data_IF_628637950589
#
_entry.id   IF_628637950589
#
_cell.length_a   1.000
_cell.length_b   1.000
_cell.length_c   1.000
_cell.angle_alpha   90.00
_cell.angle_beta   90.00
_cell.angle_gamma   90.00
#
_symmetry.space_group_name_H-M   'P 1'
#
loop_
_entity.id
_entity.type
_entity.pdbx_description
1 polymer ?
#
# COMPACT_ATOMS: atom_id res chain seq x y z
N UNK A 1 -18.29 -5.26 -2.77
CA UNK A 1 -17.78 -3.68 -3.12
C UNK A 1 -17.31 -3.05 -2.05
N UNK A 2 -15.71 -2.53 -2.45
CA UNK A 2 -15.32 -1.67 -1.72
C UNK A 2 -15.69 -0.47 -1.25
N UNK A 3 -15.94 -0.21 -0.04
CA UNK A 3 -17.42 0.76 0.89
C UNK A 3 -16.21 2.47 0.93
N UNK A 4 -14.69 2.54 0.86
CA UNK A 4 -14.13 3.20 0.82
C UNK A 4 -12.56 3.22 0.40
N UNK A 5 -11.99 2.12 0.05
CA UNK A 5 -10.68 2.22 -1.05
C UNK A 5 -10.82 2.13 -2.13
N UNK A 6 -11.12 2.94 -3.25
CA UNK A 6 -11.45 3.18 -4.60
C UNK A 6 -10.12 4.30 -4.84
N UNK A 7 -10.27 5.05 -6.15
CA UNK A 7 -9.57 5.44 -6.78
C UNK A 7 -10.47 6.76 -7.12
N UNK A 8 -11.16 7.29 -6.17
CA UNK A 8 -12.24 8.16 -6.24
C UNK A 8 -12.09 9.14 -4.96
N UNK A 9 -11.66 10.10 -5.26
CA UNK A 9 -11.62 10.99 -3.82
C UNK A 9 -12.33 11.09 -2.78
N UNK A 10 -12.34 11.24 -1.20
CA UNK A 10 -12.92 10.84 -0.50
C UNK A 10 -12.84 12.79 -0.10
N UNK A 11 -13.80 13.67 0.26
CA UNK A 11 -14.10 15.01 0.94
C UNK A 11 -13.04 14.68 2.34
N UNK A 12 -12.54 16.32 2.61
CA UNK A 12 -11.81 16.04 3.59
C UNK A 12 -12.74 16.00 4.71
N UNK A 13 -14.16 16.60 4.85
CA UNK A 13 -14.98 16.45 5.91
C UNK A 13 -15.26 15.22 5.54
N UNK A 14 -14.94 14.18 5.04
CA UNK A 14 -16.14 12.71 5.18
C UNK A 14 -14.64 11.76 5.96
N UNK A 15 -13.77 12.53 6.48
CA UNK A 15 -12.60 11.34 7.01
C UNK A 15 -12.92 12.02 8.64
N UNK A 16 -13.47 11.27 9.42
CA UNK A 16 -13.37 11.27 10.74
C UNK A 16 -12.36 11.88 11.84
N UNK A 17 -12.62 13.06 12.65
CA UNK A 17 -11.63 13.04 13.51
C UNK A 17 -10.87 12.00 14.28
N UNK A 18 -9.60 12.00 14.29
CA UNK A 18 -8.69 10.67 15.12
C UNK A 18 -9.60 11.00 16.91
N UNK A 19 -9.41 9.07 16.91
CA UNK A 19 -10.12 9.22 18.51
C UNK A 19 -11.29 9.10 19.03
N UNK A 20 -12.41 9.02 17.66
CA UNK A 20 -14.21 9.29 17.85
C UNK A 20 -14.32 7.72 17.68
N UNK A 21 -15.73 8.12 17.73
CA UNK A 21 -16.02 6.40 17.35
C UNK A 21 -16.27 6.25 15.99
N UNK A 22 -16.83 7.32 15.27
CA UNK A 22 -16.52 7.13 13.55
C UNK A 22 -15.12 6.91 12.89
N UNK A 23 -14.03 7.93 13.63
CA UNK A 23 -12.73 7.44 12.95
C UNK A 23 -12.58 5.83 13.15
N UNK A 24 -13.17 4.65 14.39
CA UNK A 24 -13.07 3.60 14.34
C UNK A 24 -13.25 2.82 13.40
N UNK A 25 -15.07 2.77 13.46
CA UNK A 25 -15.45 2.93 12.04
C UNK A 25 -15.16 2.62 10.72
N UNK A 26 -14.40 4.04 10.82
CA UNK A 26 -13.95 4.38 9.27
C UNK A 26 -12.14 3.22 9.35
N UNK A 27 -11.55 3.36 10.16
CA UNK A 27 -10.34 2.51 10.15
C UNK A 27 -10.86 0.76 9.81
N UNK A 28 -11.90 0.61 10.72
CA UNK A 28 -12.70 -0.74 10.38
C UNK A 28 -12.72 -1.02 9.53
N UNK A 29 -13.96 -0.35 8.30
CA UNK A 29 -14.47 -0.13 6.97
C UNK A 29 -12.87 -0.34 6.04
N UNK A 30 -12.01 0.55 6.38
CA UNK A 30 -10.58 0.57 5.49
C UNK A 30 -9.92 -0.29 5.50
N UNK A 31 -9.92 -0.91 6.88
CA UNK A 31 -8.55 -2.24 7.43
C UNK A 31 -9.59 -3.64 6.40
N UNK A 32 -10.68 -3.83 6.90
CA UNK A 32 -11.26 -4.89 6.18
C UNK A 32 -11.27 -4.75 4.62
N UNK A 33 -11.59 -3.83 3.75
CA UNK A 33 -11.05 -3.45 2.28
C UNK A 33 -9.76 -3.70 1.78
N UNK A 34 -8.94 -3.60 2.57
CA UNK A 34 -7.33 -3.38 2.75
C UNK A 34 -7.03 -4.62 2.29
N UNK A 35 -7.50 -5.52 3.28
CA UNK A 35 -7.05 -6.87 4.03
C UNK A 35 -7.75 -8.22 2.70
N UNK A 36 -9.08 -7.29 2.25
CA UNK A 36 -9.97 -8.17 1.38
C UNK A 36 -9.26 -8.03 -0.15
N UNK A 37 -8.56 -6.96 -0.49
CA UNK A 37 -7.51 -6.46 -2.18
C UNK A 37 -6.06 -7.57 -1.44
N UNK A 38 -5.38 -7.47 -0.23
CA UNK A 38 -4.77 -8.46 -0.40
C UNK A 38 -4.79 -9.55 -0.80
N UNK A 39 -5.78 -10.46 -0.08
CA UNK A 39 -6.00 -11.69 0.33
C UNK A 39 -6.82 -11.84 -1.52
N UNK A 40 -7.53 -11.13 -2.15
CA UNK A 40 -8.18 -11.07 -3.79
C UNK A 40 -6.71 -11.45 -4.45
N UNK A 41 -5.54 -10.73 -4.31
CA UNK A 41 -4.08 -10.12 -5.02
C UNK A 41 -3.32 -11.13 -4.47
N UNK A 42 -3.53 -12.06 -3.63
CA UNK A 42 -2.27 -12.48 -3.20
C UNK A 42 -1.76 -13.94 -4.57
N UNK A 43 -1.07 -13.21 -4.88
CA UNK A 43 0.35 -13.81 -6.06
C UNK A 43 0.90 -15.30 -5.82
N UNK A 44 0.43 -15.03 -4.47
CA UNK A 44 1.94 -16.30 -3.70
C UNK A 44 1.65 -18.00 -4.31
N UNK A 45 0.60 -18.09 -4.76
CA UNK A 45 0.01 -19.15 -5.50
C UNK A 45 0.90 -20.06 -6.62
N UNK A 46 1.66 -18.93 -7.16
CA UNK A 46 2.38 -19.06 -8.32
C UNK A 46 3.63 -18.89 -7.99
N UNK A 47 4.00 -18.83 -6.66
CA UNK A 47 5.24 -18.66 -6.64
C UNK A 47 6.56 -20.00 -7.13
N UNK A 48 6.17 -20.93 -7.42
CA UNK A 48 6.60 -22.07 -7.81
C UNK A 48 7.02 -22.55 -9.38
N UNK A 49 6.57 -21.30 -10.17
CA UNK A 49 6.50 -21.27 -11.50
C UNK A 49 7.23 -19.75 -11.88
N UNK A 50 7.15 -19.10 -11.01
CA UNK A 50 8.39 -17.45 -11.43
C UNK A 50 9.65 -17.30 -11.72
N UNK A 51 9.89 -17.06 -13.53
CA UNK A 51 11.03 -16.70 -13.53
C UNK A 51 11.71 -15.60 -13.38
N UNK A 52 10.85 -14.60 -12.32
CA UNK A 52 11.10 -13.02 -11.51
C UNK A 52 10.89 -12.89 -10.52
N UNK A 53 11.95 -12.27 -10.02
CA UNK A 53 11.66 -12.03 -7.77
C UNK A 53 10.00 -11.23 -8.06
N UNK A 54 9.57 -11.09 -8.57
CA UNK A 54 8.49 -10.40 -8.49
C UNK A 54 7.14 -11.13 -9.43
N UNK A 55 6.11 -11.03 -8.65
CA UNK A 55 5.01 -11.38 -9.50
C UNK A 55 3.75 -10.59 -10.06
N UNK A 56 3.27 -10.54 -11.07
CA UNK A 56 2.20 -9.66 -11.16
C UNK A 56 1.00 -10.44 -11.11
N UNK A 57 -0.28 -9.62 -11.14
CA UNK A 57 -1.64 -9.82 -11.33
C UNK A 57 -2.59 -8.74 -11.47
N UNK A 58 -3.71 -9.09 -12.03
CA UNK A 58 -4.40 -7.57 -12.05
C UNK A 58 -6.44 -8.17 -12.28
N UNK A 59 -6.83 -8.10 -11.20
CA UNK A 59 -8.23 -8.18 -10.93
C UNK A 59 -9.18 -7.22 -12.43
N UNK A 60 -9.93 -7.41 -13.04
CA UNK A 60 -11.01 -6.36 -13.76
C UNK A 60 -11.90 -5.59 -12.77
N UNK A 61 -12.10 -4.38 -12.85
CA UNK A 61 -12.66 -3.94 -12.53
C UNK A 61 -14.31 -3.96 -12.65
N UNK A 62 -15.07 -4.42 -11.20
CA UNK A 62 -16.21 -4.82 -11.15
C UNK A 62 -16.96 -3.68 -11.22
N UNK A 63 -16.89 -2.36 -11.17
CA UNK A 63 -17.60 -1.08 -11.06
C UNK A 63 -18.69 -0.83 -12.47
N UNK A 64 -19.95 0.05 -11.94
CA UNK A 64 -20.87 -0.16 -12.65
C UNK A 64 -20.29 1.05 -14.11
N UNK A 65 -21.46 0.20 -15.38
CA UNK A 65 -21.28 0.81 -16.19
C UNK A 65 -21.70 2.30 -16.37
N UNK A 66 -20.49 2.86 -16.91
CA UNK A 66 -20.73 4.57 -17.48
C UNK A 66 -20.19 4.86 -16.19
N UNK A 67 -19.44 4.45 -15.31
CA UNK A 67 -18.44 5.10 -14.11
C UNK A 67 -17.24 4.82 -14.88
N UNK A 68 -16.47 6.30 -14.30
CA UNK A 68 -15.13 6.29 -14.79
C UNK A 68 -14.18 5.37 -14.32
N UNK A 69 -14.26 4.80 -12.92
CA UNK A 69 -13.49 3.55 -12.77
C UNK A 69 -13.84 2.23 -13.04
N UNK A 70 -14.75 1.84 -13.75
CA UNK A 70 -15.31 1.06 -14.81
C UNK A 70 -13.96 -0.33 -15.34
N UNK A 71 -13.15 0.84 -16.08
CA UNK A 71 -12.12 -0.03 -16.79
C UNK A 71 -10.97 0.01 -15.43
N UNK A 72 -10.96 0.70 -14.92
CA UNK A 72 -9.32 1.16 -13.61
C UNK A 72 -9.41 -0.22 -12.93
N UNK A 73 -8.88 -1.84 -13.40
CA UNK A 73 -8.46 -2.44 -12.70
C UNK A 73 -7.64 -2.43 -11.45
N UNK A 74 -7.57 -3.40 -10.56
CA UNK A 74 -6.56 -3.20 -9.49
C UNK A 74 -5.26 -4.55 -9.97
N UNK A 75 -4.68 -3.75 -10.49
CA UNK A 75 -3.01 -4.15 -10.81
C UNK A 75 -2.12 -4.54 -9.39
N UNK A 76 -1.67 -5.70 -9.03
CA UNK A 76 -1.17 -5.79 -7.93
C UNK A 76 0.39 -6.73 -8.44
N UNK A 77 1.37 -6.51 -7.01
CA UNK A 77 2.63 -7.59 -7.56
C UNK A 77 2.86 -7.83 -5.89
N UNK A 78 3.71 -8.74 -6.24
CA UNK A 78 4.25 -9.49 -5.02
C UNK A 78 5.32 -10.06 -5.41
N UNK A 79 6.48 -9.79 -4.59
CA UNK A 79 8.13 -10.11 -3.85
C UNK A 79 8.39 -10.90 -2.85
N UNK A 80 9.11 -11.55 -2.16
CA UNK A 80 9.74 -12.38 -1.75
C UNK A 80 10.72 -12.28 -1.79
N UNK A 81 11.44 -12.11 -0.27
CA UNK A 81 12.68 -12.19 0.43
C UNK A 81 13.43 -13.12 1.44
N UNK A 82 14.25 -13.50 0.96
CA UNK A 82 14.95 -14.28 2.04
C UNK A 82 15.93 -13.61 2.70
N UNK A 83 16.35 -13.17 3.91
CA UNK A 83 17.37 -12.29 4.66
C UNK A 83 18.32 -13.45 4.26
N UNK A 84 18.51 -14.22 4.40
CA UNK A 84 19.82 -15.45 3.91
C UNK A 84 20.51 -14.73 2.82
N UNK A 85 19.70 -14.60 1.81
CA UNK A 85 20.04 -14.33 0.00
C UNK A 85 20.31 -12.45 -0.11
N UNK A 86 18.76 -11.75 0.74
CA UNK A 86 19.27 -10.26 0.72
C UNK A 86 20.10 -9.29 1.56
N UNK A 87 20.06 -10.38 2.83
CA UNK A 87 20.76 -9.39 3.77
C UNK A 87 19.95 -8.48 4.40
N UNK A 88 18.47 -8.75 4.26
CA UNK A 88 17.52 -7.68 4.54
C UNK A 88 16.23 -8.57 5.44
N UNK A 89 16.50 -8.04 6.63
CA UNK A 89 15.54 -8.80 7.84
C UNK A 89 14.32 -8.12 7.05
N UNK A 90 13.51 -8.20 8.16
CA UNK A 90 11.95 -7.74 8.33
C UNK A 90 11.57 -6.16 8.64
N UNK A 91 13.03 -5.85 9.41
CA UNK A 91 13.17 -4.33 10.23
C UNK A 91 13.53 -3.41 8.90
N UNK A 92 14.47 -3.95 8.19
CA UNK A 92 14.64 -2.90 6.98
C UNK A 92 13.09 -2.78 5.77
N UNK A 93 12.43 -3.46 5.89
CA UNK A 93 10.95 -3.19 5.18
C UNK A 93 10.19 -2.52 6.06
N UNK A 94 10.33 -2.70 7.32
CA UNK A 94 9.20 -2.09 8.36
C UNK A 94 9.70 -0.23 7.95
N UNK A 95 11.66 -0.16 8.53
CA UNK A 95 12.27 1.21 8.67
C UNK A 95 11.90 1.97 7.10
N UNK A 96 12.02 1.52 6.28
CA UNK A 96 11.77 1.63 4.98
C UNK A 96 10.52 2.01 3.96
N UNK A 97 9.27 1.31 4.97
CA UNK A 97 8.18 1.54 4.16
C UNK A 97 6.94 1.24 4.94
N UNK A 98 6.98 1.44 6.33
CA UNK A 98 6.44 1.73 7.55
C UNK A 98 6.14 3.18 7.87
N UNK A 99 7.26 3.10 8.43
CA UNK A 99 7.87 4.33 8.69
C UNK A 99 8.45 5.36 8.19
N UNK A 100 7.75 6.85 8.39
CA UNK A 100 8.03 8.01 7.24
C UNK A 100 7.91 7.52 6.00
N UNK A 101 6.75 6.77 5.87
CA UNK A 101 6.11 6.26 4.51
C UNK A 101 6.67 7.09 3.56
N UNK A 102 6.10 8.16 3.29
CA UNK A 102 5.79 9.25 1.95
C UNK A 102 6.86 9.79 2.04
N UNK A 103 7.87 10.09 2.94
CA UNK A 103 9.34 11.14 2.94
C UNK A 103 10.30 9.70 2.47
N UNK A 104 10.10 8.18 2.86
CA UNK A 104 10.95 7.29 2.31
C UNK A 104 11.10 7.25 0.47
N UNK A 105 9.86 7.55 -0.10
CA UNK A 105 8.99 7.00 -1.12
C UNK A 105 9.98 7.91 -1.90
N UNK A 106 9.97 9.21 -1.77
CA UNK A 106 9.86 10.46 -2.00
C UNK A 106 11.95 9.75 -2.71
N UNK A 107 12.55 9.37 -1.51
CA UNK A 107 13.94 8.75 -1.77
C UNK A 107 13.93 8.14 -2.27
N UNK A 108 13.57 7.29 -2.54
CA UNK A 108 13.42 5.70 -3.93
C UNK A 108 12.56 5.88 -5.18
N UNK A 109 11.91 6.46 -5.39
CA UNK A 109 11.21 6.68 -6.32
C UNK A 109 11.17 8.01 -7.15
N UNK A 110 12.25 7.79 -8.16
CA UNK A 110 12.70 9.19 -9.04
C UNK A 110 12.15 9.86 -9.56
N UNK A 111 10.93 9.44 -9.63
CA UNK A 111 9.41 10.31 -10.73
C UNK A 111 9.00 10.82 -9.59
N UNK A 112 9.02 11.11 -8.27
CA UNK A 112 8.66 11.34 -6.86
C UNK A 112 9.22 12.83 -7.06
N UNK A 113 8.85 13.85 -7.42
CA UNK A 113 10.07 15.51 -7.15
C UNK A 113 9.69 15.85 -5.58
N UNK A 114 8.35 16.08 -5.11
CA UNK A 114 8.00 16.41 -3.94
C UNK A 114 7.01 15.68 -3.17
N UNK A 115 6.94 15.50 -2.29
CA UNK A 115 6.34 15.02 -0.98
C UNK A 115 6.11 16.15 0.33
N UNK A 116 4.54 16.28 0.40
CA UNK A 116 4.67 17.43 1.30
C UNK A 116 3.74 16.71 2.52
N UNK A 117 3.89 16.83 3.50
CA UNK A 117 2.18 16.62 4.96
C UNK A 117 1.54 17.60 4.80
N UNK A 118 0.16 17.69 4.28
CA UNK A 118 -0.65 18.89 4.80
C UNK A 118 -1.10 18.99 6.01
N UNK A 119 -1.43 18.06 6.74
CA UNK A 119 -1.89 17.53 7.86
C UNK A 119 -1.66 15.78 8.53
N UNK A 120 -1.42 15.99 9.61
CA UNK A 120 -1.01 15.35 10.59
C UNK A 120 -2.27 15.15 11.22
N UNK A 121 -2.58 13.81 10.97
CA UNK A 121 -3.87 13.34 11.61
C UNK A 121 -4.14 12.56 12.89
N UNK A 122 -2.68 11.84 12.86
CA UNK A 122 -2.20 10.48 13.84
C UNK A 122 -0.96 10.49 13.78
N UNK A 123 0.17 11.14 14.65
CA UNK A 123 1.50 10.97 14.62
C UNK A 123 1.97 9.55 14.01
N UNK A 124 2.78 8.87 13.20
CA UNK A 124 3.59 8.03 12.48
C UNK A 124 2.52 7.26 11.89
N UNK A 125 0.98 7.70 12.13
CA UNK A 125 -0.38 6.61 11.86
C UNK A 125 -0.79 6.99 11.03
N UNK A 126 -0.89 8.24 10.41
CA UNK A 126 -2.10 8.83 9.54
C UNK A 126 -1.81 10.46 8.92
N UNK A 127 -1.62 10.60 7.99
CA UNK A 127 -1.54 11.99 7.42
C UNK A 127 -2.05 11.81 5.98
N UNK A 128 -2.37 13.65 5.82
CA UNK A 128 -2.49 13.65 4.35
C UNK A 128 -1.51 14.13 3.99
N UNK A 129 -0.84 14.20 2.42
CA UNK A 129 -0.26 14.14 1.99
C UNK A 129 -0.09 14.40 0.09
N UNK A 130 0.70 15.77 0.02
CA UNK A 130 0.41 15.95 -1.17
C UNK A 130 1.75 15.76 -2.48
N UNK A 131 1.56 14.94 -2.61
CA UNK A 131 2.26 14.18 -4.11
C UNK A 131 2.73 14.78 -5.01
N UNK A 132 4.09 15.05 -5.51
CA UNK A 132 4.11 15.70 -7.34
C UNK A 132 4.98 14.60 -8.10
N UNK A 133 4.65 14.25 -8.90
CA UNK A 133 5.70 13.51 -9.85
C UNK A 133 5.47 14.10 -11.73
N UNK A 134 7.04 13.79 -11.81
CA UNK A 134 7.29 14.15 -12.84
C UNK A 134 7.28 12.97 -13.72
N UNK A 135 6.41 13.20 -14.79
CA UNK A 135 5.74 11.99 -15.71
C UNK A 135 6.79 11.84 -17.16
N UNK A 136 7.02 11.51 -18.18
CA UNK A 136 7.54 11.01 -18.81
C UNK A 136 7.14 12.21 -20.34
N UNK A 137 8.04 12.65 -20.90
CA UNK A 137 8.13 13.86 -21.76
C UNK A 137 7.15 13.70 -22.82
N UNK A 138 6.11 15.03 -22.89
CA UNK A 138 5.21 14.96 -23.90
C UNK A 138 3.45 14.60 -22.83
N UNK A 139 3.90 14.52 -21.94
CA UNK A 139 2.31 14.39 -20.83
C UNK A 139 2.73 15.30 -19.67
N UNK A 140 1.26 16.00 -19.19
CA UNK A 140 1.42 16.67 -18.16
C UNK A 140 1.69 16.28 -16.73
N UNK A 141 2.51 17.12 -16.02
CA UNK A 141 2.71 16.10 -14.95
C UNK A 141 1.66 15.58 -13.94
N UNK A 142 1.36 15.24 -12.73
CA UNK A 142 1.07 14.59 -12.08
C UNK A 142 0.91 14.78 -10.30
N UNK A 143 -0.54 15.20 -10.22
CA UNK A 143 -0.38 15.05 -8.59
C UNK A 143 -1.39 14.49 -7.93
N UNK A 144 -1.06 14.12 -6.93
CA UNK A 144 -1.56 12.85 -6.32
C UNK A 144 -2.23 13.41 -4.85
N UNK A 145 -3.07 13.42 -4.00
CA UNK A 145 -3.45 14.50 -2.33
C UNK A 145 -4.52 12.67 -1.96
N UNK A 146 -3.49 12.69 -0.39
CA UNK A 146 -4.06 11.20 -0.46
C UNK A 146 -4.00 11.34 1.08
N UNK A 147 -5.30 10.71 1.99
CA UNK A 147 -4.93 9.86 3.13
C UNK A 147 -3.71 8.68 3.14
N UNK A 148 -2.56 8.58 3.62
CA UNK A 148 -1.86 7.88 4.13
C UNK A 148 -1.88 7.42 5.65
N UNK A 149 -2.55 6.23 5.73
CA UNK A 149 -2.79 5.33 7.15
C UNK A 149 -1.86 3.82 7.08
N UNK A 150 -0.63 4.43 8.06
CA UNK A 150 0.85 3.33 8.02
C UNK A 150 0.28 2.51 9.26
N UNK A 151 -0.14 1.18 9.29
CA UNK A 151 -0.59 0.18 9.99
C UNK A 151 0.40 -0.78 10.89
N UNK A 152 0.70 -0.74 11.82
CA UNK A 152 1.66 -2.06 12.28
C UNK A 152 0.47 -2.72 12.76
N UNK A 153 0.22 -4.14 12.41
CA UNK A 153 -0.62 -5.29 12.92
C UNK A 153 -0.43 -6.07 13.96
N UNK A 154 -1.10 -6.67 14.56
CA UNK A 154 -0.83 -7.50 16.05
C UNK A 154 0.38 -8.73 15.01
N UNK A 155 0.54 -9.79 15.57
CA UNK A 155 1.49 -10.40 15.25
C UNK A 155 0.19 -11.97 15.25
N UNK A 156 0.27 -12.41 14.19
CA UNK A 156 -0.56 -13.69 13.93
C UNK A 156 -0.25 -15.04 12.99
N UNK A 157 -0.22 -16.47 13.20
CA UNK A 157 0.11 -17.25 12.88
C UNK A 157 0.19 -16.89 11.25
N UNK A 158 -1.19 -16.71 10.77
CA UNK A 158 -1.44 -16.80 9.54
C UNK A 158 -1.90 -15.07 8.93
N UNK A 159 -1.02 -14.44 8.91
CA UNK A 159 -1.20 -12.77 8.47
C UNK A 159 -2.00 -12.77 7.24
N UNK A 160 -2.59 -11.76 7.54
CA UNK A 160 -3.46 -11.22 6.34
C UNK A 160 -4.54 -12.43 6.17
N UNK A 161 -4.89 -13.85 6.63
CA UNK A 161 -5.76 -14.29 6.41
C UNK A 161 -7.14 -13.51 7.29
N UNK A 162 -8.44 -14.31 6.96
CA UNK A 162 -9.71 -13.68 7.65
C UNK A 162 -10.21 -13.91 9.42
N UNK A 163 -8.87 -14.92 9.89
CA UNK A 163 -8.49 -14.79 11.20
C UNK A 163 -7.90 -13.95 11.58
N UNK A 164 -6.68 -13.47 11.06
CA UNK A 164 -5.95 -12.42 11.46
C UNK A 164 -6.97 -10.45 11.31
N UNK A 165 -7.85 -10.59 10.40
CA UNK A 165 -8.96 -9.75 10.29
C UNK A 165 -9.34 -9.55 10.81
N UNK A 166 -9.99 -11.16 11.87
CA UNK A 166 -11.18 -10.67 13.31
C UNK A 166 -10.34 -10.51 14.02
N UNK A 167 -9.52 -10.94 14.53
CA UNK A 167 -8.41 -10.76 15.77
C UNK A 167 -8.33 -9.09 15.20
N UNK A 168 -7.76 -9.05 14.61
CA UNK A 168 -7.17 -7.26 14.41
C UNK A 168 -8.22 -6.18 14.66
N UNK A 169 -9.74 -6.53 14.32
CA UNK A 169 -10.62 -6.06 14.31
C UNK A 169 -11.47 -5.88 15.84
N UNK A 170 -11.63 -6.83 16.06
CA UNK A 170 -11.95 -7.02 18.13
C UNK A 170 -10.93 -6.36 18.75
N UNK A 171 -9.14 -6.37 18.21
CA UNK A 171 -8.28 -5.36 18.77
C UNK A 171 -9.19 -4.07 18.42
N UNK A 172 -9.32 -3.36 17.64
CA UNK A 172 -9.64 -2.16 17.11
C UNK A 172 -10.91 -1.71 18.01
N UNK A 173 -11.66 -2.42 18.18
CA UNK A 173 -12.88 -2.08 18.62
C UNK A 173 -12.65 -2.27 20.80
N UNK A 174 -11.59 -3.09 20.96
CA UNK A 174 -11.08 -3.33 21.93
C UNK A 174 -10.28 -1.81 22.96
N UNK A 175 -9.75 -1.30 21.87
CA UNK A 175 -8.36 -0.46 22.01
C UNK A 175 -7.08 -0.76 22.21
N UNK A 176 -7.17 -1.68 22.04
CA UNK A 176 -5.82 -2.78 22.10
C UNK A 176 -4.88 -2.87 20.81
N UNK A 177 -5.39 -1.71 19.98
CA UNK A 177 -4.19 -2.06 18.99
C UNK A 177 -3.15 -1.37 19.21
N UNK A 178 -2.23 -1.46 18.60
CA UNK A 178 -0.92 -0.86 18.55
C UNK A 178 -0.46 0.20 18.26
N UNK A 179 -0.09 1.21 19.93
CA UNK A 179 -0.01 2.82 20.33
C UNK A 179 1.34 3.01 20.12
N UNK A 180 2.47 2.25 19.54
CA UNK A 180 3.37 3.04 18.70
C UNK A 180 3.34 2.31 17.29
N UNK A 181 4.19 3.25 16.23
CA UNK A 181 3.99 3.11 14.86
C UNK A 181 5.62 1.36 14.47
N UNK A 182 5.75 1.06 15.56
CA UNK A 182 6.47 -0.41 15.51
C UNK A 182 5.94 -1.43 15.45
N UNK A 183 6.45 -2.35 14.41
CA UNK A 183 5.32 -3.94 14.54
C UNK A 183 5.75 -4.28 16.01
N UNK A 184 4.44 -4.84 16.59
CA UNK A 184 5.23 -5.45 17.56
C UNK A 184 5.88 -6.97 17.22
N UNK A 185 6.41 -7.38 18.64
CA UNK A 185 7.89 -7.92 18.46
C UNK A 185 6.57 -9.51 18.07
N UNK A 186 6.89 -10.63 17.61
CA UNK A 186 6.66 -11.68 17.38
C UNK A 186 7.24 -13.05 18.32
N UNK A 187 6.65 -14.47 18.63
CA UNK A 187 6.74 -15.81 18.64
C UNK A 187 7.04 -16.13 18.00
N UNK A 188 7.56 -17.34 17.71
CA UNK A 188 7.07 -18.61 17.01
C UNK A 188 5.72 -18.92 17.50
N UNK A 189 4.38 -19.55 16.87
CA UNK A 189 4.49 -19.48 15.20
C UNK A 189 3.97 -18.33 14.44
N UNK A 190 3.94 -17.31 15.86
CA UNK A 190 3.19 -16.05 15.14
C UNK A 190 4.15 -15.27 14.08
N UNK A 191 3.84 -14.42 13.43
CA UNK A 191 4.45 -13.90 12.24
C UNK A 191 4.00 -12.58 12.37
N UNK A 192 5.09 -11.71 12.21
CA UNK A 192 4.68 -9.86 11.94
C UNK A 192 4.08 -9.80 10.64
N UNK A 193 3.51 -8.55 10.68
CA UNK A 193 2.98 -7.84 9.84
C UNK A 193 2.70 -6.20 9.66
N UNK A 194 2.27 -5.62 8.53
CA UNK A 194 1.97 -4.27 8.67
C UNK A 194 1.45 -3.93 7.36
N UNK A 195 0.21 -3.35 7.34
CA UNK A 195 -0.09 -2.89 6.37
C UNK A 195 0.25 -1.31 6.28
N UNK A 196 0.79 -0.96 4.86
CA UNK A 196 0.14 0.70 4.29
C UNK A 196 -1.06 1.08 3.40
N UNK A 197 -2.04 1.93 3.43
CA UNK A 197 -3.38 1.85 3.01
C UNK A 197 -3.08 3.67 2.47
N UNK A 198 -3.38 3.64 1.63
CA UNK A 198 -3.63 5.20 0.68
C UNK A 198 -4.52 5.42 0.28
N UNK A 199 -5.59 6.57 0.43
CA UNK A 199 -7.34 6.60 -0.55
C UNK A 199 -6.88 8.17 -0.44
N UNK A 200 -7.22 8.10 -1.64
CA UNK A 200 -7.50 9.45 -2.49
C UNK A 200 -8.12 10.86 -1.80
N UNK A 201 -8.08 11.93 -1.47
CA UNK A 201 -8.37 13.19 -0.66
C UNK A 201 -8.77 14.28 -1.69
N UNK A 202 -10.16 14.75 -1.94
CA UNK A 202 -10.26 16.24 -2.40
C UNK A 202 -9.14 17.29 -2.47
N UNK A 203 -8.84 18.00 -2.79
CA UNK A 203 -7.44 19.03 -2.70
C UNK A 203 -8.04 20.02 -3.81
N UNK A 204 -7.66 21.16 -3.85
CA UNK A 204 -7.75 22.10 -4.86
C UNK A 204 -6.70 21.70 -6.24
N UNK A 205 -6.95 22.18 -7.01
CA UNK A 205 -5.92 22.50 -8.25
C UNK A 205 -4.87 22.54 -8.02
N UNK A 206 -3.52 22.02 -8.10
CA UNK A 206 -2.28 22.51 -8.16
C UNK A 206 -1.75 22.99 -9.64
N UNK A 207 -1.50 24.30 -10.24
CA UNK A 207 -0.94 24.43 -10.86
C UNK A 207 -0.11 23.52 -11.94
N UNK A 208 -0.24 23.80 -13.15
CA UNK A 208 0.96 22.95 -13.97
C UNK A 208 0.75 21.26 -13.55
N UNK A 209 0.55 20.84 -13.13
CA UNK A 209 -0.01 19.11 -12.87
C UNK A 209 -1.67 19.09 -12.60
N UNK A 210 -2.07 17.55 -13.32
CA UNK A 210 -3.27 17.36 -13.90
C UNK A 210 -3.04 16.04 -12.29
N UNK A 211 -4.41 16.41 -11.39
CA UNK A 211 -4.81 16.03 -10.53
C UNK A 211 -5.41 14.43 -10.86
N UNK A 212 -4.44 13.71 -10.55
CA UNK A 212 -4.58 11.65 -10.80
C UNK A 212 -5.45 11.12 -9.14
N UNK A 213 -5.72 9.92 -9.06
CA UNK A 213 -5.96 9.42 -7.75
C UNK A 213 -6.04 8.11 -8.32
N UNK A 214 -5.21 7.86 -7.30
CA UNK A 214 -5.14 6.19 -6.64
C UNK A 214 -5.70 5.56 -5.49
N UNK A 215 -5.87 4.54 -5.31
CA UNK A 215 -6.18 3.62 -3.86
C UNK A 215 -5.04 2.63 -3.90
N UNK A 216 -4.24 2.42 -3.25
CA UNK A 216 -3.79 1.35 -2.67
C UNK A 216 -3.39 1.00 -1.23
N UNK A 217 -3.23 -0.49 -1.58
CA UNK A 217 -2.83 -1.24 0.17
C UNK A 217 -1.11 -1.71 -0.74
N UNK A 218 -0.67 -1.43 0.26
CA UNK A 218 0.77 -2.57 0.80
C UNK A 218 0.93 -3.38 1.64
N UNK A 219 0.89 -4.58 1.84
CA UNK A 219 1.50 -5.42 3.08
C UNK A 219 2.38 -5.98 2.78
N UNK A 220 2.95 -6.00 3.92
CA UNK A 220 4.54 -6.42 4.74
C UNK A 220 4.10 -7.25 5.55
N UNK A 221 4.64 -8.65 5.48
CA UNK A 221 4.46 -10.08 6.23
C UNK A 221 5.46 -10.94 6.17
N UNK A 222 6.05 -11.54 7.38
CA UNK A 222 6.78 -12.67 7.38
C UNK A 222 5.99 -14.08 7.08
N UNK A 223 6.58 -14.52 6.47
CA UNK A 223 6.18 -15.54 5.41
C UNK A 223 7.32 -16.99 5.56
N UNK A 224 6.17 -17.80 6.29
CA UNK A 224 6.76 -19.39 6.25
C UNK A 224 6.34 -20.37 5.32
N UNK A 225 5.01 -19.67 4.33
CA UNK A 225 4.79 -20.89 3.58
C UNK A 225 5.15 -20.65 2.12
N UNK A 226 7.12 -19.72 2.25
CA UNK A 226 7.51 -20.21 0.74
C UNK A 226 7.92 -21.20 0.73
N UNK A 227 8.84 -21.39 -0.38
CA UNK A 227 9.44 -22.43 -0.95
C UNK A 227 10.25 -23.13 -0.55
N UNK A 228 10.70 -21.99 0.85
CA UNK A 228 12.05 -22.90 1.58
C UNK A 228 11.36 -23.46 3.10
N UNK A 229 11.24 -25.09 3.00
CA UNK A 229 10.56 -25.13 4.16
C UNK A 229 10.87 -24.79 5.67
N UNK A 230 11.32 -24.08 6.68
CA UNK A 230 11.84 -23.51 7.77
C UNK A 230 12.58 -22.80 7.95
N UNK A 231 12.21 -21.77 6.78
CA UNK A 231 13.00 -20.45 7.10
C UNK A 231 11.83 -19.34 6.14
N UNK A 232 12.03 -18.11 7.35
CA UNK A 232 10.84 -17.36 7.23
C UNK A 232 11.26 -16.01 6.59
N UNK A 233 10.76 -15.68 4.76
CA UNK A 233 11.03 -14.85 4.20
C UNK A 233 10.08 -13.70 4.59
N UNK A 234 10.33 -12.82 4.13
CA UNK A 234 9.80 -11.17 4.33
C UNK A 234 8.78 -11.30 2.91
N UNK A 235 7.82 -10.91 2.50
CA UNK A 235 6.57 -10.87 1.78
C UNK A 235 6.43 -9.52 1.30
N UNK A 236 6.43 -8.59 0.43
CA UNK A 236 5.70 -7.71 0.32
C UNK A 236 5.02 -7.30 -0.84
N UNK A 237 3.66 -7.10 -0.70
CA UNK A 237 3.02 -6.98 -1.38
C UNK A 237 2.48 -5.92 -1.63
N UNK A 238 1.97 -5.38 -3.03
CA UNK A 238 1.28 -4.18 -3.27
C UNK A 238 0.00 -4.20 -4.23
N UNK A 239 -1.10 -3.49 -4.06
CA UNK A 239 -2.10 -3.53 -4.86
C UNK A 239 -2.67 -2.30 -5.45
N UNK A 240 -3.06 -1.86 -6.11
CA UNK A 240 -3.52 -0.62 -6.83
C UNK A 240 -4.64 -0.73 -7.54
N UNK A 241 -5.46 0.87 -7.46
CA UNK A 241 -6.20 0.88 -8.45
C UNK A 241 -5.98 2.23 -8.79
N UNK A 242 -5.94 3.25 -10.06
CA UNK A 242 -6.01 3.97 -10.94
C UNK A 242 -6.73 4.94 -11.84
N UNK A 243 -6.60 5.86 -11.24
CA UNK A 243 -7.33 6.94 -12.40
C UNK A 243 -6.56 8.25 -12.76
N UNK A 244 -5.74 7.75 -13.96
CA UNK A 244 -4.54 9.58 -13.98
C UNK A 244 -5.28 10.35 -14.76
N UNK A 245 -6.36 11.06 -14.63
CA UNK A 245 -7.25 11.80 -15.06
C UNK A 245 -6.53 12.35 -16.58
N UNK A 246 -7.08 13.76 -17.16
CA UNK A 246 -6.78 13.91 -18.17
C UNK A 246 -7.30 13.59 -19.57
N UNK A 247 -6.31 13.68 -20.77
CA UNK A 247 -6.27 12.78 -22.16
C UNK A 247 -6.18 11.57 -22.00
N UNK A 248 -5.62 11.04 -21.17
CA UNK A 248 -4.68 9.48 -20.95
C UNK A 248 -5.59 8.79 -21.65
N UNK A 249 -5.72 7.82 -22.32
CA UNK A 249 -7.04 6.59 -22.46
C UNK A 249 -6.65 6.02 -21.36
N UNK A 250 -7.90 4.99 -20.70
CA UNK A 250 -7.87 4.02 -19.97
C UNK A 250 -6.71 2.63 -20.13
N UNK A 251 -7.23 2.58 -21.62
CA UNK A 251 -6.35 0.93 -21.94
C UNK A 251 -4.51 1.69 -21.70
N UNK A 252 -4.30 2.60 -22.08
CA UNK A 252 -2.38 3.27 -22.21
C UNK A 252 -2.74 2.99 -20.58
N UNK A 253 -3.29 3.24 -19.54
CA UNK A 253 -2.97 3.63 -18.14
C UNK A 253 -2.80 1.58 -17.91
N UNK A 254 -3.98 1.23 -18.16
CA UNK A 254 -3.72 -0.34 -17.52
C UNK A 254 -2.45 -0.89 -18.27
N UNK A 255 -2.41 -0.69 -19.18
CA UNK A 255 -1.01 -1.56 -20.09
C UNK A 255 0.19 -1.36 -19.12
N UNK A 256 0.13 0.28 -18.72
CA UNK A 256 1.32 0.57 -18.09
C UNK A 256 1.94 0.27 -16.85
N UNK A 257 0.34 0.18 -16.31
CA UNK A 257 0.61 -0.49 -14.54
C UNK A 257 1.31 -1.15 -14.30
N UNK A 258 1.44 -2.51 -14.92
CA UNK A 258 1.99 -3.75 -14.25
C UNK A 258 3.65 -3.35 -14.45
N UNK A 259 3.94 -2.67 -14.90
CA UNK A 259 5.41 -2.65 -15.38
C UNK A 259 6.17 -1.56 -14.24
N UNK A 260 4.61 -0.41 -13.90
CA UNK A 260 5.37 0.63 -13.03
C UNK A 260 5.55 0.48 -11.48
N UNK A 261 4.20 -0.39 -10.98
CA UNK A 261 4.52 -1.10 -9.69
C UNK A 261 5.41 -1.76 -9.53
N UNK A 262 5.81 -2.88 -10.46
CA UNK A 262 7.23 -3.84 -10.53
C UNK A 262 8.75 -3.04 -10.55
N UNK A 263 8.68 -1.68 -10.86
CA UNK A 263 9.92 -1.29 -11.08
C UNK A 263 10.16 -0.34 -9.25
N UNK A 264 9.32 -0.29 -8.18
CA UNK A 264 9.31 0.00 -6.97
C UNK A 264 10.16 -1.10 -6.22
N UNK A 265 10.46 -2.35 -6.54
CA UNK A 265 10.93 -3.06 -5.54
C UNK A 265 12.47 -3.04 -5.80
N UNK A 266 13.05 -3.17 -6.85
CA UNK A 266 14.70 -2.75 -6.89
C UNK A 266 14.99 -1.69 -7.04
N UNK A 267 14.01 -0.09 -6.80
CA UNK A 267 14.37 1.20 -6.51
C UNK A 267 14.55 1.13 -5.04
N UNK A 268 13.77 0.43 -4.24
CA UNK A 268 13.48 0.04 -3.00
C UNK A 268 15.03 -0.43 -2.46
N UNK A 269 15.48 -1.63 -3.00
CA UNK A 269 16.00 -2.51 -2.46
C UNK A 269 17.85 -1.56 -3.15
N UNK A 270 17.70 -1.31 -3.58
CA UNK A 270 18.76 -0.37 -4.72
C UNK A 270 19.05 0.59 -3.41
N UNK A 271 18.00 1.42 -2.85
CA UNK A 271 18.22 3.05 -1.91
C UNK A 271 18.21 2.35 -0.44
N UNK A 272 18.05 0.93 0.29
CA UNK A 272 18.43 0.49 1.28
C UNK A 272 19.78 -0.07 1.38
N UNK A 273 20.29 -0.42 0.11
CA UNK A 273 21.52 -0.76 0.10
C UNK A 273 22.25 0.31 0.31
N UNK A 274 21.89 1.38 -0.14
CA UNK A 274 22.82 2.55 -0.71
C UNK A 274 22.82 3.44 0.75
N UNK A 275 22.05 2.91 1.68
CA UNK A 275 21.68 3.69 2.86
C UNK A 275 22.73 3.03 4.35
N UNK A 276 22.95 1.44 3.42
CA UNK A 276 23.71 0.48 4.93
C UNK A 276 25.40 0.29 4.24
N UNK A 277 26.37 0.63 3.28
CA UNK A 277 27.08 1.56 2.52
C UNK A 277 27.84 1.75 3.28
#
# INVERSE_FOLDING_TARGET
MYDVLRAQPLARADIPAPGTPEWRAFLHDLLHDALAIVRMNNTSTRWGSLQRPVSLASIPSIEPKGTRLRGAHWHSRSSLHFPKDTGLPFEVFEEGLLKNHTPNEQAYIHSMQHAECLEELVPGFAGIWHMRYKTPWGTANRDFVELVVTLPLLPHELPFSHFHEVALLEALDQGTWPTTPDVPSAESPDLRSFVVISVPVEHPPTPDYVRAYYASVEGVREDLLGRRLGEVGVQWLMSTQTDARGWIPQWVQEWAMPSQIAADVPSFLAWVHSKRA
#
